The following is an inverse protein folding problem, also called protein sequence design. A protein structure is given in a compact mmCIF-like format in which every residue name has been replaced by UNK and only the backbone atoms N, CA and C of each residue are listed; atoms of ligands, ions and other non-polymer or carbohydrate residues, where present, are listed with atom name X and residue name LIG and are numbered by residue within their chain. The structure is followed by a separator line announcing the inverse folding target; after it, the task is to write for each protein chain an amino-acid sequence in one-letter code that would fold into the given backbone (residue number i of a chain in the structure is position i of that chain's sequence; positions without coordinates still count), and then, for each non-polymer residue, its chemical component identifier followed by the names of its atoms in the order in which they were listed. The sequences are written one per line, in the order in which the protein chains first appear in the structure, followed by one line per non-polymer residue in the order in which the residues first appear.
data_IF_703057689826
#
_entry.id   IF_703057689826
#
_cell.length_a   1.000
_cell.length_b   1.000
_cell.length_c   1.000
_cell.angle_alpha   90.00
_cell.angle_beta   90.00
_cell.angle_gamma   90.00
#
_symmetry.space_group_name_H-M   'P 1'
#
loop_
_entity.id
_entity.type
_entity.pdbx_description
1 polymer ?
#
# COMPACT_ATOMS: atom_id res chain seq x y z
N UNK A 1 3.86 59.94 -34.38
CA UNK A 1 3.40 60.16 -33.06
C UNK A 1 3.66 58.86 -32.10
N UNK A 2 4.16 58.99 -30.90
CA UNK A 2 4.32 58.20 -30.05
C UNK A 2 3.23 58.27 -29.35
N UNK A 3 2.26 56.88 -29.25
CA UNK A 3 1.09 56.50 -28.59
C UNK A 3 1.26 56.61 -27.21
N UNK A 4 0.70 56.96 -26.48
CA UNK A 4 1.62 56.99 -24.57
C UNK A 4 -0.05 56.08 -24.30
N UNK A 5 0.06 55.58 -23.30
CA UNK A 5 -0.44 54.76 -22.68
C UNK A 5 -1.19 55.50 -21.57
N UNK A 6 -2.45 55.37 -21.71
CA UNK A 6 -3.20 56.16 -20.44
C UNK A 6 -3.57 55.54 -19.44
N UNK A 7 -3.79 56.10 -18.10
CA UNK A 7 -3.97 55.63 -16.96
C UNK A 7 -5.02 54.52 -16.88
N UNK A 8 -6.34 54.97 -17.74
CA UNK A 8 -7.52 54.25 -17.47
C UNK A 8 -7.10 52.97 -18.26
N UNK A 9 -6.23 52.98 -19.20
CA UNK A 9 -5.79 51.88 -19.92
C UNK A 9 -5.18 50.58 -18.90
N UNK A 10 -4.00 51.41 -18.22
CA UNK A 10 -3.72 50.46 -17.71
C UNK A 10 -4.15 49.79 -15.88
N UNK A 11 -5.11 50.51 -15.44
CA UNK A 11 -6.08 50.20 -14.66
C UNK A 11 -7.01 48.93 -15.02
N UNK A 12 -7.51 49.08 -16.65
CA UNK A 12 -8.34 47.86 -16.89
C UNK A 12 -7.22 46.76 -17.46
N UNK A 13 -6.03 46.81 -17.94
CA UNK A 13 -4.97 45.71 -18.12
C UNK A 13 -5.09 44.78 -16.90
N UNK A 14 -4.68 45.57 -15.67
CA UNK A 14 -4.48 45.01 -14.26
C UNK A 14 -5.32 44.44 -13.69
N UNK A 15 -6.71 44.86 -13.75
CA UNK A 15 -7.84 44.23 -13.42
C UNK A 15 -7.91 42.35 -14.63
N UNK A 16 -7.87 42.94 -15.74
CA UNK A 16 -8.00 41.52 -16.76
C UNK A 16 -7.10 40.59 -15.96
N UNK A 17 -6.01 41.13 -16.51
CA UNK A 17 -5.19 40.18 -16.02
C UNK A 17 -5.37 39.40 -14.63
N UNK A 18 -5.47 40.08 -13.13
CA UNK A 18 -6.02 39.82 -11.93
C UNK A 18 -7.21 37.97 -12.68
N UNK A 19 -8.08 39.19 -12.82
CA UNK A 19 -9.11 37.50 -13.68
C UNK A 19 -8.69 36.58 -14.35
N UNK A 20 -7.82 36.76 -15.53
CA UNK A 20 -7.21 35.52 -15.97
C UNK A 20 -6.51 34.98 -14.89
N UNK A 21 -5.68 35.59 -14.11
CA UNK A 21 -4.56 34.84 -13.33
C UNK A 21 -5.53 33.60 -12.07
N UNK A 22 -6.80 34.51 -11.62
CA UNK A 22 -7.42 33.97 -10.58
C UNK A 22 -8.46 32.61 -11.58
N UNK A 23 -8.55 32.45 -12.63
CA UNK A 23 -8.85 30.96 -13.99
C UNK A 23 -7.50 30.41 -14.26
N UNK A 24 -7.00 30.63 -14.32
CA UNK A 24 -5.54 29.67 -14.80
C UNK A 24 -4.52 29.03 -13.72
N UNK A 25 -5.30 29.56 -12.65
CA UNK A 25 -4.71 28.28 -11.63
C UNK A 25 -5.08 27.14 -11.12
N UNK A 26 -4.24 25.90 -11.72
CA UNK A 26 -4.65 25.13 -11.94
C UNK A 26 -5.09 24.44 -10.19
N UNK A 27 -5.89 24.08 -9.92
CA UNK A 27 -6.35 23.21 -9.14
C UNK A 27 -5.18 21.76 -8.26
N UNK A 28 -4.28 22.03 -7.90
CA UNK A 28 -2.71 21.59 -7.41
C UNK A 28 -3.61 20.76 -6.14
N UNK A 29 -4.45 20.11 -6.56
CA UNK A 29 -4.75 18.76 -5.45
C UNK A 29 -4.53 17.90 -5.59
N UNK A 30 -3.42 17.00 -4.72
CA UNK A 30 -2.87 15.73 -4.80
C UNK A 30 -4.36 14.81 -4.42
N UNK A 31 -4.59 13.60 -5.56
CA UNK A 31 -4.91 12.73 -5.52
C UNK A 31 -4.43 11.74 -4.44
N UNK A 32 -4.95 12.31 -3.16
CA UNK A 32 -4.32 10.98 -1.36
C UNK A 32 -4.75 9.58 -2.42
N UNK A 33 -5.72 9.09 -2.53
CA UNK A 33 -6.28 7.72 -2.95
C UNK A 33 -5.20 7.24 -3.95
N UNK A 34 -4.34 7.68 -4.84
CA UNK A 34 -3.21 7.63 -5.71
C UNK A 34 -2.34 8.12 -4.96
N UNK A 35 -1.76 8.59 -3.96
CA UNK A 35 -0.84 8.50 -3.22
C UNK A 35 -0.42 7.15 -2.42
N UNK A 36 -1.58 7.08 -1.58
CA UNK A 36 -1.88 5.93 -0.80
C UNK A 36 -1.67 4.81 -1.66
N UNK A 37 -2.53 4.35 -3.41
CA UNK A 37 -2.00 3.26 -3.73
C UNK A 37 -0.56 2.98 -4.42
N UNK A 38 0.07 4.18 -4.44
CA UNK A 38 1.12 4.06 -5.24
C UNK A 38 2.33 3.66 -3.72
N UNK A 39 2.15 4.47 -2.72
CA UNK A 39 2.86 4.13 -1.29
C UNK A 39 2.46 2.30 -1.42
N UNK A 40 1.33 1.62 -0.82
CA UNK A 40 1.17 0.24 -1.26
C UNK A 40 1.53 -0.44 -2.12
N UNK A 41 2.00 -0.21 -3.39
CA UNK A 41 2.73 -0.84 -4.48
C UNK A 41 4.08 -1.04 -4.67
N UNK A 42 4.81 0.35 -4.03
CA UNK A 42 6.03 0.38 -3.52
C UNK A 42 6.62 -0.57 -2.80
N UNK A 43 5.83 -0.55 -1.43
CA UNK A 43 5.70 -1.42 -0.51
C UNK A 43 5.83 -2.93 -0.86
N UNK A 44 4.93 -3.25 -1.30
CA UNK A 44 4.39 -4.63 -1.97
C UNK A 44 5.85 -5.28 -2.86
N UNK A 45 6.00 -4.19 -3.52
CA UNK A 45 7.65 -4.62 -4.31
C UNK A 45 8.72 -4.74 -3.57
N UNK A 46 8.71 -3.97 -2.71
CA UNK A 46 9.84 -3.79 -1.22
C UNK A 46 9.60 -5.32 -0.51
N UNK A 47 8.53 -5.75 -0.17
CA UNK A 47 8.47 -7.19 0.41
C UNK A 47 8.66 -8.01 -0.18
N UNK A 48 8.79 -8.35 -2.08
CA UNK A 48 8.68 -8.83 -2.99
C UNK A 48 10.39 -9.04 -2.44
N UNK A 49 11.32 -7.58 -2.74
CA UNK A 49 12.39 -7.79 -2.64
C UNK A 49 13.15 -8.27 -1.42
N UNK A 50 12.68 -7.79 -0.18
CA UNK A 50 13.02 -8.67 1.05
C UNK A 50 12.91 -10.51 0.52
N UNK A 51 11.93 -10.64 0.26
CA UNK A 51 11.66 -12.42 0.03
C UNK A 51 12.88 -13.01 -0.76
N UNK A 52 13.14 -12.05 -2.26
CA UNK A 52 14.41 -12.39 -3.01
C UNK A 52 15.62 -12.74 -2.71
N UNK A 53 16.18 -11.46 -1.51
CA UNK A 53 17.12 -11.64 -1.27
C UNK A 53 17.81 -12.33 0.42
N UNK A 54 16.50 -12.63 0.89
CA UNK A 54 16.13 -13.23 2.86
C UNK A 54 15.55 -14.26 2.68
N UNK A 55 16.08 -15.39 1.48
CA UNK A 55 14.98 -16.97 1.72
C UNK A 55 15.17 -17.19 3.27
N UNK A 56 13.56 -17.58 3.62
CA UNK A 56 13.50 -18.30 4.98
C UNK A 56 13.35 -19.84 5.08
N UNK A 57 13.84 -20.80 3.75
CA UNK A 57 14.10 -22.01 3.89
C UNK A 57 14.51 -22.28 4.95
N UNK A 58 14.42 -23.25 5.55
CA UNK A 58 14.87 -24.32 6.60
C UNK A 58 14.54 -25.68 6.36
N UNK A 59 15.58 -26.53 5.62
CA UNK A 59 15.18 -28.36 5.92
C UNK A 59 15.17 -28.47 6.84
N UNK A 60 15.71 -28.23 8.64
CA UNK A 60 15.47 -28.93 9.07
C UNK A 60 13.98 -28.78 10.12
N UNK A 61 13.05 -27.42 9.72
CA UNK A 61 11.69 -27.23 10.00
C UNK A 61 10.57 -27.20 9.42
N UNK A 62 9.47 -28.53 9.37
CA UNK A 62 8.69 -28.55 8.52
C UNK A 62 7.47 -26.81 8.56
N UNK A 63 7.27 -26.46 9.03
CA UNK A 63 6.70 -24.97 8.98
C UNK A 63 7.64 -23.69 8.81
N UNK A 64 8.67 -24.02 8.19
CA UNK A 64 9.69 -22.73 7.63
C UNK A 64 8.96 -22.03 6.95
N UNK A 65 7.92 -22.08 5.93
CA UNK A 65 7.12 -21.25 5.36
C UNK A 65 6.17 -20.25 5.63
N UNK A 66 5.96 -20.49 6.97
CA UNK A 66 5.45 -19.56 8.11
C UNK A 66 6.20 -18.17 8.18
N UNK A 67 7.55 -18.22 7.93
CA UNK A 67 8.81 -17.19 7.98
C UNK A 67 8.19 -16.55 6.58
N UNK A 68 7.97 -16.71 5.59
CA UNK A 68 7.54 -15.99 4.41
C UNK A 68 7.34 -14.80 4.45
N UNK A 69 8.34 -13.91 3.80
CA UNK A 69 8.29 -11.73 4.13
C UNK A 69 6.57 -12.02 3.38
N UNK A 70 6.27 -10.65 4.32
CA UNK A 70 4.81 -10.76 3.89
C UNK A 70 4.31 -9.32 4.30
N UNK A 71 3.40 -8.86 3.59
CA UNK A 71 2.32 -7.58 4.20
C UNK A 71 0.73 -7.94 4.51
N UNK A 72 1.18 -7.36 6.11
CA UNK A 72 -0.38 -7.66 6.59
C UNK A 72 -1.20 -6.38 6.79
N UNK A 73 -2.53 -6.20 6.30
CA UNK A 73 -3.24 -5.09 6.46
C UNK A 73 -4.35 -5.37 7.77
N UNK A 74 -4.80 -4.72 8.07
CA UNK A 74 -5.62 -4.78 9.37
C UNK A 74 -6.26 -3.13 9.74
N UNK A 75 -7.03 -3.44 10.62
CA UNK A 75 -7.46 -2.59 11.50
C UNK A 75 -6.17 -2.07 12.67
N UNK A 76 -6.04 -0.67 13.24
CA UNK A 76 -4.99 -0.38 14.17
C UNK A 76 -5.26 -1.68 15.51
N UNK A 77 -4.64 -1.65 15.90
CA UNK A 77 -4.60 -2.51 17.36
C UNK A 77 -5.59 -1.92 18.42
N UNK A 78 -5.33 -0.09 18.54
CA UNK A 78 -5.68 0.44 19.18
C UNK A 78 -7.21 0.87 19.22
N UNK A 79 -8.20 0.26 17.98
CA UNK A 79 -9.44 0.32 17.85
C UNK A 79 -9.84 1.18 16.76
N UNK A 80 -8.99 1.83 16.83
CA UNK A 80 -9.64 3.25 16.21
C UNK A 80 -10.83 3.07 15.06
N UNK A 81 -10.12 2.01 13.93
CA UNK A 81 -10.73 1.55 13.00
C UNK A 81 -10.11 1.89 11.81
N UNK A 82 -8.77 2.58 12.25
CA UNK A 82 -7.50 3.02 11.03
C UNK A 82 -7.40 1.71 10.22
N UNK A 83 -7.00 1.84 8.89
CA UNK A 83 -6.43 0.52 8.03
C UNK A 83 -4.68 0.92 8.08
N UNK A 84 -4.07 0.07 8.60
CA UNK A 84 -2.86 0.07 8.71
C UNK A 84 -2.88 -1.23 7.95
N UNK A 85 -0.93 -1.18 7.61
CA UNK A 85 -0.81 -2.36 7.51
C UNK A 85 1.29 -2.49 8.11
N UNK A 86 1.82 -4.13 7.81
CA UNK A 86 2.71 -3.90 8.39
C UNK A 86 3.66 -4.78 7.36
N UNK A 87 4.70 -4.68 7.10
CA UNK A 87 5.76 -5.86 6.58
C UNK A 87 7.10 -6.25 7.32
N UNK A 88 6.92 -7.85 7.53
CA UNK A 88 7.38 -8.56 8.32
C UNK A 88 7.91 -9.73 7.94
N UNK A 89 8.72 -10.40 8.53
CA UNK A 89 8.48 -12.16 8.32
C UNK A 89 8.51 -12.66 9.74
N UNK A 90 7.75 -13.91 9.76
CA UNK A 90 7.46 -14.23 11.37
C UNK A 90 8.16 -15.52 11.48
N UNK A 91 9.39 -14.94 12.32
CA UNK A 91 10.61 -15.85 12.77
C UNK A 91 10.34 -17.04 13.98
N UNK A 92 9.80 -16.61 14.79
CA UNK A 92 9.79 -17.74 15.25
C UNK A 92 8.47 -18.51 15.16
N UNK A 93 7.95 -18.46 13.95
CA UNK A 93 7.01 -19.82 13.37
C UNK A 93 5.78 -19.62 14.01
N UNK A 94 5.40 -18.45 14.51
CA UNK A 94 3.71 -18.17 15.23
C UNK A 94 2.51 -18.99 14.63
N UNK A 95 1.94 -19.70 15.24
CA UNK A 95 0.63 -20.27 14.50
C UNK A 95 -0.09 -19.05 14.06
N UNK A 96 0.01 -19.09 12.73
CA UNK A 96 -0.99 -17.87 11.71
C UNK A 96 -2.37 -18.54 11.70
N UNK A 97 -3.04 -19.48 12.48
CA UNK A 97 -4.09 -19.76 12.30
C UNK A 97 -5.02 -18.88 13.02
N UNK A 98 -4.16 -17.48 13.57
CA UNK A 98 -4.84 -17.22 14.77
C UNK A 98 -4.20 -15.42 13.79
N UNK A 99 -5.15 -15.06 13.78
CA UNK A 99 -3.70 -13.39 13.11
C UNK A 99 -3.45 -13.09 14.48
N UNK A 100 -1.77 -13.13 14.61
CA UNK A 100 -1.41 -12.31 15.00
C UNK A 100 -0.31 -11.05 14.72
N UNK A 101 -0.28 -10.58 15.62
CA UNK A 101 0.76 -9.26 15.67
C UNK A 101 2.26 -9.56 15.24
N UNK A 102 2.87 -9.44 14.43
CA UNK A 102 4.71 -9.46 14.84
C UNK A 102 5.05 -8.96 16.08
N UNK A 103 5.91 -9.85 16.44
CA UNK A 103 7.21 -9.34 17.40
C UNK A 103 7.58 -8.11 16.83
N UNK A 104 8.24 -7.42 17.85
CA UNK A 104 8.86 -6.23 17.15
C UNK A 104 9.67 -5.76 16.54
N UNK A 105 10.45 -7.07 16.61
CA UNK A 105 11.90 -7.58 15.75
C UNK A 105 11.63 -8.29 14.53
N UNK A 106 10.72 -8.59 14.70
CA UNK A 106 10.13 -9.42 13.39
C UNK A 106 9.93 -8.62 11.80
N UNK A 107 9.76 -7.25 12.38
CA UNK A 107 8.97 -5.79 11.35
C UNK A 107 10.24 -5.63 10.32
N UNK A 108 9.99 -4.99 9.27
CA UNK A 108 11.26 -5.03 8.48
C UNK A 108 11.58 -3.67 8.87
N UNK A 109 12.66 -3.06 8.70
CA UNK A 109 13.29 -1.73 8.91
C UNK A 109 13.11 -0.85 7.86
N UNK A 110 12.55 0.44 7.62
CA UNK A 110 13.11 1.22 6.23
C UNK A 110 14.43 1.62 6.36
N UNK A 111 15.41 1.45 5.09
CA UNK A 111 16.75 1.83 4.71
C UNK A 111 16.82 2.90 4.85
N UNK A 112 15.96 3.94 4.69
CA UNK A 112 16.14 5.37 4.58
C UNK A 112 16.27 6.04 6.30
N UNK A 113 15.29 5.62 7.12
CA UNK A 113 15.25 6.16 8.47
C UNK A 113 14.99 4.98 9.36
N UNK A 114 15.13 3.94 9.51
CA UNK A 114 15.34 2.75 10.22
C UNK A 114 14.14 2.79 11.12
N UNK A 115 12.89 3.33 10.61
CA UNK A 115 11.58 2.94 11.47
C UNK A 115 10.94 2.11 10.98
N UNK A 116 10.26 1.14 11.90
CA UNK A 116 9.86 0.01 12.19
C UNK A 116 8.78 0.16 10.65
N UNK A 117 8.70 -0.77 9.36
CA UNK A 117 7.45 -1.00 8.72
C UNK A 117 6.18 -1.43 9.07
N UNK A 118 5.73 -0.51 9.81
CA UNK A 118 4.52 -0.70 10.05
C UNK A 118 3.74 0.88 10.77
N UNK A 119 2.23 1.06 10.29
CA UNK A 119 1.83 1.90 10.88
C UNK A 119 0.76 1.78 12.01
N UNK A 120 0.85 0.22 12.21
CA UNK A 120 0.36 0.13 14.22
C UNK A 120 0.59 0.81 14.99
N UNK A 121 -0.10 1.39 16.39
CA UNK A 121 -0.27 1.99 17.39
C UNK A 121 0.92 1.51 18.04
N UNK A 122 0.25 0.00 18.02
CA UNK A 122 1.11 -0.92 19.02
C UNK A 122 2.22 -0.38 18.80
N UNK A 123 3.51 -0.25 17.62
CA UNK A 123 4.87 0.04 17.82
C UNK A 123 5.16 1.28 18.39
N UNK A 124 5.77 1.75 18.92
CA UNK A 124 6.63 2.88 19.02
C UNK A 124 7.36 3.53 17.86
N UNK A 125 8.39 2.87 17.50
CA UNK A 125 9.10 3.50 16.07
C UNK A 125 8.39 3.32 15.00
N UNK A 126 6.72 3.26 14.75
CA UNK A 126 6.09 3.02 14.08
C UNK A 126 6.36 3.72 12.31
N UNK A 127 6.09 3.85 11.60
CA UNK A 127 6.34 4.91 9.92
C UNK A 127 5.30 5.13 9.89
N UNK A 128 4.53 6.53 10.20
CA UNK A 128 2.90 7.25 9.83
C UNK A 128 2.66 6.93 8.83
N UNK A 129 3.15 6.99 7.68
CA UNK A 129 2.73 7.17 6.58
C UNK A 129 1.81 6.02 6.42
N UNK A 130 2.19 4.95 6.94
CA UNK A 130 1.94 2.96 6.85
C UNK A 130 -0.04 3.08 7.64
N UNK A 131 -0.17 4.23 8.58
CA UNK A 131 -1.54 4.59 8.69
C UNK A 131 -2.23 5.31 7.59
N UNK A 132 -2.67 4.51 6.81
CA UNK A 132 -3.45 5.31 5.31
C UNK A 132 -4.61 5.44 5.69
N UNK A 133 -5.82 5.06 6.65
CA UNK A 133 -6.48 5.94 7.07
C UNK A 133 -6.17 7.57 7.35
N UNK A 134 -5.40 7.83 8.38
CA UNK A 134 -4.56 8.99 8.59
C UNK A 134 -3.98 9.55 7.88
N UNK A 135 -2.71 9.43 6.76
CA UNK A 135 -2.22 9.87 5.89
C UNK A 135 -2.97 10.07 4.82
N UNK A 136 -3.88 9.29 4.18
CA UNK A 136 -4.67 9.43 2.92
C UNK A 136 -6.36 9.30 2.81
N UNK A 137 -6.66 9.04 4.01
CA UNK A 137 -8.36 9.26 4.41
C UNK A 137 -8.85 7.81 3.71
N UNK A 138 -7.91 7.21 3.57
CA UNK A 138 -8.37 5.55 3.08
C UNK A 138 -9.63 4.63 4.43
N UNK A 139 -10.83 4.62 3.84
CA UNK A 139 -12.01 4.46 5.07
C UNK A 139 -12.01 2.75 4.30
N UNK A 140 -12.09 2.01 5.09
CA UNK A 140 -12.71 0.17 4.82
C UNK A 140 -13.27 -0.35 6.42
N UNK A 141 -14.26 0.21 5.90
CA UNK A 141 -15.05 -0.39 7.07
C UNK A 141 -14.79 -1.80 7.61
N UNK A 142 -14.88 -2.82 6.32
CA UNK A 142 -15.06 -4.08 6.27
C UNK A 142 -13.78 -4.70 5.65
N UNK A 143 -12.79 -5.43 5.94
CA UNK A 143 -11.66 -5.48 5.47
C UNK A 143 -11.65 -7.03 4.45
N UNK A 144 -12.84 -7.65 4.68
CA UNK A 144 -13.06 -8.67 3.44
C UNK A 144 -12.95 -7.57 2.28
N UNK A 145 -13.41 -7.37 2.29
CA UNK A 145 -14.08 -6.00 0.76
C UNK A 145 -12.28 -5.14 0.60
N UNK A 146 -11.28 -5.34 1.13
CA UNK A 146 -9.70 -4.84 0.84
C UNK A 146 -9.38 -5.60 -0.10
N UNK A 147 -9.56 -6.88 -0.25
CA UNK A 147 -8.83 -7.49 -1.29
C UNK A 147 -9.67 -8.87 -2.14
N UNK A 148 -9.62 -9.15 -3.58
CA UNK A 148 -10.95 -9.88 -4.07
C UNK A 148 -9.86 -10.33 -5.21
N UNK A 149 -10.80 -11.21 -5.81
CA UNK A 149 -10.26 -12.56 -6.83
C UNK A 149 -9.59 -13.32 -6.24
N UNK A 150 -8.02 -13.38 -6.99
CA UNK A 150 -7.23 -14.18 -6.50
C UNK A 150 -6.92 -14.34 -5.04
N UNK A 151 -6.82 -13.00 -4.90
CA UNK A 151 -6.60 -13.04 -2.59
C UNK A 151 -7.89 -13.50 -1.92
N UNK A 152 -8.89 -13.77 -2.28
CA UNK A 152 -9.94 -14.22 -1.72
C UNK A 152 -10.04 -13.69 -0.33
N UNK A 153 -10.16 -12.70 -0.40
CA UNK A 153 -10.54 -11.50 0.97
C UNK A 153 -9.43 -12.05 1.97
N UNK A 154 -8.72 -12.63 1.31
CA UNK A 154 -7.35 -12.33 2.39
C UNK A 154 -7.12 -10.97 3.34
N UNK A 155 -6.08 -11.38 4.01
CA UNK A 155 -5.77 -9.58 4.71
C UNK A 155 -3.91 -9.88 4.09
N UNK A 156 -3.47 -10.49 4.04
CA UNK A 156 -2.13 -11.04 3.67
C UNK A 156 -1.52 -11.48 2.22
N UNK A 157 -0.23 -10.59 1.96
CA UNK A 157 0.29 -11.39 0.92
C UNK A 157 1.72 -11.78 1.33
N UNK A 158 1.91 -13.03 0.76
CA UNK A 158 3.39 -13.55 1.45
C UNK A 158 4.22 -13.76 0.27
N UNK A 159 5.28 -13.67 -0.35
CA UNK A 159 6.73 -14.00 -1.33
C UNK A 159 7.16 -15.18 -0.61
N UNK A 160 7.85 -16.21 -1.77
CA UNK A 160 8.48 -16.86 -1.74
C UNK A 160 10.53 -16.39 -2.15
N UNK A 161 11.17 -17.08 -2.49
CA UNK A 161 12.47 -16.86 -2.47
C UNK A 161 12.37 -16.53 -4.50
N UNK A 162 11.40 -16.99 -4.57
CA UNK A 162 10.99 -16.53 -6.33
C UNK A 162 10.52 -15.40 -6.63
N UNK A 163 9.69 -14.71 -5.60
CA UNK A 163 8.29 -13.40 -5.87
C UNK A 163 7.52 -13.43 -5.84
N UNK A 164 7.09 -15.52 -5.82
CA UNK A 164 5.66 -15.63 -6.27
C UNK A 164 4.85 -15.20 -5.39
N UNK A 165 3.64 -14.42 -5.48
CA UNK A 165 2.63 -14.25 -4.38
C UNK A 165 2.22 -15.47 -3.74
N UNK A 166 1.95 -15.53 -2.52
CA UNK A 166 1.18 -16.61 -1.92
C UNK A 166 0.25 -16.02 -0.72
N UNK A 167 -0.84 -17.14 -0.42
CA UNK A 167 -2.03 -16.70 0.53
C UNK A 167 -1.32 -17.51 2.01
N UNK A 168 -1.69 -16.96 2.71
CA UNK A 168 -1.03 -17.79 4.24
C UNK A 168 -1.94 -19.38 3.87
N UNK A 169 -0.84 -20.03 4.04
CA UNK A 169 -0.96 -21.60 4.32
C UNK A 169 -0.88 -22.45 5.53
N UNK A 170 -0.89 -22.99 6.28
CA UNK A 170 -1.07 -23.70 7.57
C UNK A 170 -0.07 -25.07 7.04
N UNK A 171 -0.50 -25.77 6.00
CA UNK A 171 -0.05 -27.05 5.65
C UNK A 171 1.58 -27.52 4.87
N UNK A 172 1.80 -26.36 4.10
CA UNK A 172 2.59 -26.56 3.24
C UNK A 172 2.72 -25.71 2.33
N UNK A 173 4.36 -25.15 2.36
CA UNK A 173 4.94 -23.94 1.79
C UNK A 173 4.51 -23.78 0.15
N UNK A 174 3.78 -23.89 -0.31
CA UNK A 174 3.18 -23.53 -2.17
C UNK A 174 1.72 -24.17 -1.99
N UNK A 175 1.33 -24.34 -1.43
CA UNK A 175 -0.37 -24.80 -1.01
C UNK A 175 -1.00 -23.48 -1.65
N UNK A 176 -0.99 -22.29 -1.84
CA UNK A 176 -1.45 -21.39 -1.71
C UNK A 176 -1.07 -20.29 -2.54
N UNK A 177 0.00 -20.91 -3.58
CA UNK A 177 0.33 -20.03 -5.04
C UNK A 177 -0.68 -19.34 -5.72
N UNK A 178 -0.70 -18.13 -5.48
CA UNK A 178 -1.86 -17.49 -6.40
C UNK A 178 -1.85 -17.78 -7.89
N UNK A 179 -3.25 -18.17 -8.03
CA UNK A 179 -3.13 -19.04 -9.35
C UNK A 179 -3.65 -17.62 -10.46
N UNK A 180 -4.84 -16.26 -9.89
CA UNK A 180 -5.32 -15.55 -10.86
C UNK A 180 -5.29 -14.20 -10.20
N UNK A 181 -5.11 -13.19 -10.98
CA UNK A 181 -5.22 -11.57 -10.36
C UNK A 181 -5.72 -11.65 -9.13
N UNK A 182 -4.75 -11.21 -8.25
CA UNK A 182 -5.08 -10.55 -6.65
C UNK A 182 -5.44 -9.54 -7.01
N UNK A 183 -7.02 -8.98 -6.69
CA UNK A 183 -6.94 -7.32 -6.65
C UNK A 183 -6.96 -6.79 -5.02
N UNK A 184 -6.70 -5.45 -4.56
CA UNK A 184 -6.60 -4.92 -3.68
C UNK A 184 -7.48 -3.37 -4.10
N UNK A 185 -8.17 -2.62 -3.49
CA UNK A 185 -9.55 -1.94 -3.48
C UNK A 185 -8.94 -0.92 -1.84
N UNK A 186 -8.46 0.23 -2.49
CA UNK A 186 -8.51 1.23 -1.47
C UNK A 186 -9.55 2.29 -1.68
N UNK A 187 -10.39 2.91 -0.92
CA UNK A 187 -11.39 3.70 -0.92
C UNK A 187 -11.49 4.35 -0.18
N UNK A 188 -11.82 6.09 -0.83
CA UNK A 188 -12.01 7.17 0.67
C UNK A 188 -13.03 7.54 0.72
N UNK A 189 -13.73 6.50 0.61
CA UNK A 189 -15.97 6.39 1.09
C UNK A 189 -16.34 7.56 -0.11
N UNK A 190 -15.79 7.54 -1.39
CA UNK A 190 -16.29 8.32 -2.82
C UNK A 190 -16.02 7.56 -4.06
N UNK A 191 -14.78 7.62 -3.98
CA UNK A 191 -13.48 7.21 -4.74
C UNK A 191 -12.77 5.34 -4.72
N UNK A 192 -12.82 5.35 -5.64
CA UNK A 192 -12.07 3.83 -5.64
C UNK A 192 -11.00 3.82 -6.50
N UNK A 193 -9.53 2.90 -5.81
CA UNK A 193 -8.61 2.47 -6.52
C UNK A 193 -8.23 1.55 -6.63
N UNK A 194 -7.91 0.59 -7.25
CA UNK A 194 -7.66 -1.24 -7.40
C UNK A 194 -6.00 -1.18 -7.65
N UNK A 195 -5.24 -1.70 -6.99
CA UNK A 195 -4.21 -2.39 -7.31
C UNK A 195 -4.00 -4.02 -7.73
N UNK A 196 -3.62 -4.39 -9.01
CA UNK A 196 -3.00 -5.29 -9.54
C UNK A 196 -1.93 -6.35 -9.21
N UNK A 197 -1.89 -7.37 -8.04
CA UNK A 197 -1.16 -8.33 -8.29
C UNK A 197 -0.91 -9.50 -9.06
N UNK A 198 0.11 -9.41 -10.07
CA UNK A 198 -0.22 -11.10 -11.07
C UNK A 198 0.33 -12.07 -10.00
N UNK A 199 -0.07 -13.28 -10.96
CA UNK A 199 0.62 -14.32 -10.30
C UNK A 199 1.70 -14.80 -10.76
N UNK A 200 2.41 -15.47 -10.34
CA UNK A 200 3.91 -16.12 -10.84
C UNK A 200 5.04 -14.84 -10.56
N UNK A 201 4.80 -13.76 -11.01
CA UNK A 201 5.77 -13.31 -11.03
C UNK A 201 5.64 -11.78 -9.91
N UNK A 202 4.92 -11.76 -9.09
CA UNK A 202 4.48 -10.97 -8.27
C UNK A 202 4.52 -9.26 -8.52
N UNK A 203 4.02 -9.16 -9.78
CA UNK A 203 4.13 -8.03 -10.07
C UNK A 203 2.85 -6.96 -9.75
N UNK A 204 3.09 -5.93 -8.92
CA UNK A 204 2.27 -4.80 -8.31
C UNK A 204 2.21 -3.70 -9.07
N UNK A 205 0.98 -3.73 -10.06
CA UNK A 205 0.92 -2.30 -10.57
C UNK A 205 -0.25 -1.40 -9.60
N UNK A 206 -0.62 0.13 -9.83
CA UNK A 206 -2.10 0.47 -10.02
C UNK A 206 -3.03 0.12 -11.18
N UNK A 207 -4.19 -0.31 -10.79
CA UNK A 207 -4.92 -0.78 -12.12
C UNK A 207 -5.78 0.96 -12.59
N UNK A 208 -6.09 1.22 -14.02
CA UNK A 208 -7.02 2.42 -14.53
C UNK A 208 -8.37 2.32 -14.01
N UNK A 209 -8.28 3.63 -14.24
CA UNK A 209 -10.65 3.80 -13.65
C UNK A 209 -10.81 2.69 -14.32
N UNK A 210 -10.71 1.93 -15.47
CA UNK A 210 -11.72 0.40 -15.89
C UNK A 210 -11.65 -0.79 -15.48
N UNK A 211 -10.53 -0.35 -14.35
CA UNK A 211 -9.72 -1.48 -13.59
C UNK A 211 -9.17 -2.64 -14.58
N UNK A 212 -8.69 -2.26 -15.22
CA UNK A 212 -8.40 -3.73 -16.63
C UNK A 212 -6.96 -3.91 -16.65
N UNK A 213 -5.89 -2.26 -17.03
CA UNK A 213 -4.91 -2.03 -17.37
C UNK A 213 -3.60 -1.60 -16.29
N UNK A 214 -2.96 -1.88 -16.33
CA UNK A 214 -1.72 -1.60 -15.39
C UNK A 214 -1.69 0.10 -15.74
N UNK A 215 -0.96 0.76 -15.13
CA UNK A 215 -0.28 2.41 -15.28
C UNK A 215 0.42 3.02 -14.38
#
# INVERSE_FOLDING_TARGET
MKKAFTMLELVFVIVVIGILAAVVIPRIGSNKLQEAAIQVVSHIRYTQHLALVDDRFDAGDPTWYRAHWQIYFKHDTDGSGDVVYTIYSNKDLDDMTVSVNPDADEIASSPLDRQNLTGDSLYANRTGSMNITDEYGIAIADMNTLMSNGCNQARRIFFDHLGRPLLQSNTSAYQTLLTSQCRITLTDGSDNIAIAIEPETGYACVLNSAGTDCI
#
